data_IF_903466234085
#
_entry.id   IF_903466234085
#
_cell.length_a   1.000
_cell.length_b   1.000
_cell.length_c   1.000
_cell.angle_alpha   90.00
_cell.angle_beta   90.00
_cell.angle_gamma   90.00
#
_symmetry.space_group_name_H-M   'P 1'
#
loop_
_entity.id
_entity.type
_entity.pdbx_description
1 polymer ?
#
# COMPACT_ATOMS: atom_id res chain seq x y z
N UNK A 1 3.22 37.97 -11.10
CA UNK A 1 4.39 36.98 -11.26
C UNK A 1 4.00 35.45 -11.96
N UNK A 2 4.32 34.82 -12.65
CA UNK A 2 3.51 33.97 -13.84
C UNK A 2 2.86 32.40 -12.76
N UNK A 3 1.69 32.46 -13.59
CA UNK A 3 1.05 31.17 -12.91
C UNK A 3 1.99 29.57 -12.14
N UNK A 4 1.49 29.45 -11.50
CA UNK A 4 2.03 27.96 -10.69
C UNK A 4 1.46 27.13 -11.63
N UNK A 5 2.75 25.55 -11.58
CA UNK A 5 2.17 24.66 -12.67
C UNK A 5 0.49 24.17 -11.88
N UNK A 6 -0.26 23.42 -13.06
CA UNK A 6 -1.76 23.43 -12.90
C UNK A 6 -1.32 21.72 -12.49
N UNK A 7 -0.37 20.77 -12.22
CA UNK A 7 -0.64 19.88 -12.01
C UNK A 7 -0.98 19.44 -10.31
N UNK A 8 -1.28 20.32 -9.66
CA UNK A 8 -1.71 19.98 -8.21
C UNK A 8 -3.06 20.76 -8.09
N UNK A 9 -3.36 21.17 -8.89
CA UNK A 9 -5.16 21.64 -8.82
C UNK A 9 -6.22 20.38 -8.98
N UNK A 10 -5.89 19.53 -9.03
CA UNK A 10 -6.52 18.03 -9.13
C UNK A 10 -6.52 16.99 -8.24
N UNK A 11 -5.39 17.35 -7.15
CA UNK A 11 -5.40 16.91 -6.32
C UNK A 11 -5.48 17.54 -4.53
N UNK A 12 -5.74 16.90 -3.51
CA UNK A 12 -5.43 17.77 -2.19
C UNK A 12 -4.19 17.45 -1.65
N UNK A 13 -3.94 17.89 -0.65
CA UNK A 13 -3.17 16.97 0.70
C UNK A 13 -3.71 15.90 1.35
N UNK A 14 -2.74 15.34 1.74
CA UNK A 14 -3.31 13.94 2.13
C UNK A 14 -4.05 13.53 3.23
N UNK A 15 -4.90 13.29 3.31
CA UNK A 15 -6.32 13.37 3.83
C UNK A 15 -5.37 12.24 5.33
N UNK A 16 -4.91 11.41 4.97
CA UNK A 16 -4.67 10.43 6.00
C UNK A 16 -3.65 10.86 7.14
N UNK A 17 -2.89 12.12 6.28
CA UNK A 17 -1.43 12.59 7.25
C UNK A 17 -2.76 14.05 8.11
N UNK A 18 -3.91 14.47 7.38
CA UNK A 18 -4.75 15.72 8.61
C UNK A 18 -5.48 14.33 9.41
N UNK A 19 -6.05 13.77 9.57
CA UNK A 19 -6.51 12.44 10.40
C UNK A 19 -5.73 12.18 11.24
N UNK A 20 -4.26 12.33 10.86
CA UNK A 20 -3.02 11.97 12.22
C UNK A 20 -2.53 13.18 13.23
N UNK A 21 -2.80 14.62 12.56
CA UNK A 21 -2.79 15.71 12.93
C UNK A 21 -4.01 15.97 13.98
N UNK A 22 -4.98 15.74 13.43
CA UNK A 22 -6.59 15.94 14.14
C UNK A 22 -6.38 15.10 15.30
N UNK A 23 -6.12 13.65 15.06
CA UNK A 23 -6.11 12.62 16.26
C UNK A 23 -4.80 12.89 17.54
N UNK A 24 -4.23 13.47 16.98
CA UNK A 24 -2.91 14.17 17.77
C UNK A 24 -3.38 15.28 18.86
N UNK A 25 -4.25 16.22 18.27
CA UNK A 25 -5.15 17.39 18.46
C UNK A 25 -5.66 16.79 19.89
N UNK A 26 -7.01 16.05 19.51
CA UNK A 26 -7.49 15.58 20.82
C UNK A 26 -7.33 14.25 21.59
N UNK A 27 -5.69 14.01 21.07
CA UNK A 27 -5.37 13.29 22.28
C UNK A 27 -6.36 11.58 21.83
N UNK A 28 -6.47 11.62 20.68
CA UNK A 28 -7.32 10.17 20.33
C UNK A 28 -6.53 9.45 20.09
N UNK A 29 -6.81 7.99 20.47
CA UNK A 29 -5.93 6.67 19.94
C UNK A 29 -5.74 6.79 18.10
N UNK A 30 -4.90 7.00 17.85
CA UNK A 30 -4.50 7.13 16.22
C UNK A 30 -4.94 5.64 15.47
N UNK A 31 -5.91 5.55 15.12
CA UNK A 31 -5.90 4.15 13.63
C UNK A 31 -6.14 4.75 12.78
N UNK A 32 -6.00 5.79 12.14
CA UNK A 32 -6.20 6.84 10.59
C UNK A 32 -4.71 6.32 10.31
N UNK A 33 -3.79 6.49 10.35
CA UNK A 33 -2.55 6.44 9.67
C UNK A 33 -2.05 5.28 9.84
N UNK A 34 -1.75 4.50 9.06
CA UNK A 34 -1.41 2.56 8.79
C UNK A 34 0.21 2.68 9.13
N UNK A 35 0.79 2.87 10.03
CA UNK A 35 1.66 2.13 10.47
C UNK A 35 2.07 1.44 12.31
N UNK A 36 2.76 0.52 12.18
CA UNK A 36 3.12 -0.46 13.50
C UNK A 36 3.31 0.76 14.66
N UNK A 37 2.90 0.37 15.70
CA UNK A 37 3.50 1.27 17.06
C UNK A 37 4.52 0.04 17.97
N UNK A 38 4.84 -0.96 17.79
CA UNK A 38 5.44 -2.32 17.93
C UNK A 38 7.18 -2.11 17.36
N UNK A 39 7.83 -2.62 17.63
CA UNK A 39 9.25 -2.41 17.28
C UNK A 39 9.37 -3.32 16.05
N UNK A 40 10.53 -3.04 15.03
CA UNK A 40 11.16 -4.09 14.25
C UNK A 40 11.70 -5.21 14.48
N UNK A 41 12.05 -6.12 13.97
CA UNK A 41 12.90 -7.49 14.50
C UNK A 41 14.29 -6.74 14.95
N UNK A 42 14.29 -7.69 16.27
CA UNK A 42 15.57 -7.29 16.85
C UNK A 42 17.01 -7.29 16.72
N UNK A 43 17.21 -8.78 15.49
CA UNK A 43 18.06 -8.27 14.69
C UNK A 43 18.93 -7.68 13.75
N UNK A 44 17.47 -6.81 13.04
CA UNK A 44 17.50 -5.72 11.90
C UNK A 44 17.88 -4.63 12.89
N UNK A 45 17.45 -4.33 13.96
CA UNK A 45 17.80 -3.50 14.96
C UNK A 45 19.12 -3.86 15.36
N UNK A 46 19.99 -4.46 15.84
CA UNK A 46 21.15 -5.19 15.96
C UNK A 46 22.04 -4.88 14.70
N UNK A 47 21.64 -5.01 13.67
CA UNK A 47 22.53 -5.12 12.73
C UNK A 47 22.63 -3.41 12.02
N UNK A 48 21.94 -2.85 12.20
CA UNK A 48 21.52 -1.49 11.96
C UNK A 48 22.98 -0.49 13.13
N UNK A 49 22.82 -0.99 13.70
CA UNK A 49 23.56 -0.04 15.22
C UNK A 49 25.16 -0.87 15.07
N UNK A 50 25.33 -1.90 14.36
CA UNK A 50 26.39 -2.53 14.02
C UNK A 50 27.39 -1.84 12.69
N UNK A 51 26.53 -1.39 11.63
CA UNK A 51 26.85 -0.90 10.52
C UNK A 51 26.98 0.56 10.81
N UNK A 52 25.72 1.07 11.69
CA UNK A 52 26.52 2.33 11.80
C UNK A 52 27.69 2.71 12.88
N UNK A 53 28.35 1.78 13.54
CA UNK A 53 29.22 1.95 14.30
C UNK A 53 30.59 1.94 13.17
N UNK A 54 30.58 0.95 12.12
CA UNK A 54 31.78 0.37 11.02
C UNK A 54 32.00 1.74 10.83
N UNK A 55 33.66 1.79 10.57
CA UNK A 55 34.25 3.15 9.79
C UNK A 55 34.42 2.28 8.53
N UNK A 56 33.49 1.14 7.69
CA UNK A 56 34.00 0.92 5.90
C UNK A 56 33.19 2.08 5.34
N UNK A 57 33.91 2.93 4.45
CA UNK A 57 33.24 4.10 4.09
C UNK A 57 32.13 3.72 3.37
N UNK A 58 32.02 1.86 2.36
CA UNK A 58 30.98 1.89 1.53
C UNK A 58 29.53 1.64 2.08
N UNK A 59 29.31 1.89 3.34
CA UNK A 59 28.18 1.87 4.62
C UNK A 59 27.76 3.77 4.65
N UNK A 60 28.71 4.31 4.42
CA UNK A 60 28.44 5.81 4.55
C UNK A 60 28.65 7.11 3.49
N UNK A 61 28.90 6.33 2.24
CA UNK A 61 28.82 6.85 1.03
C UNK A 61 27.70 6.22 0.14
N UNK A 62 27.82 7.02 -1.09
CA UNK A 62 26.84 6.51 -2.19
C UNK A 62 27.02 5.34 -2.54
N UNK A 63 26.17 3.92 -2.54
CA UNK A 63 26.02 2.91 -3.18
C UNK A 63 25.87 3.32 -4.42
N UNK A 64 25.83 1.94 -5.47
CA UNK A 64 25.05 2.19 -6.68
C UNK A 64 23.67 2.75 -6.88
N UNK A 65 23.40 3.39 -7.72
CA UNK A 65 22.24 4.36 -7.58
C UNK A 65 21.11 3.49 -7.72
N UNK A 66 21.26 2.79 -7.98
CA UNK A 66 19.59 1.53 -8.26
C UNK A 66 20.14 0.26 -7.09
N UNK A 67 21.04 0.53 -6.20
CA UNK A 67 21.07 -0.13 -4.93
C UNK A 67 21.90 -1.42 -4.57
N UNK A 68 22.21 -1.05 -3.47
CA UNK A 68 23.26 -1.96 -2.79
C UNK A 68 23.46 -3.27 -3.18
N UNK A 69 25.14 -3.98 -3.69
CA UNK A 69 24.43 -5.35 -4.30
C UNK A 69 24.27 -6.26 -3.10
N UNK A 70 24.59 -6.22 -2.22
CA UNK A 70 24.20 -7.23 -1.08
C UNK A 70 22.37 -7.25 -1.01
N UNK A 71 22.01 -6.12 -0.95
CA UNK A 71 20.94 -5.66 -0.55
C UNK A 71 19.99 -6.29 -1.89
N UNK A 72 20.10 -6.15 -3.35
CA UNK A 72 19.95 -6.88 -4.29
C UNK A 72 19.83 -8.20 -4.42
N UNK A 73 21.38 -9.12 -3.94
CA UNK A 73 21.11 -10.60 -3.94
C UNK A 73 19.98 -10.94 -2.78
N UNK A 74 20.16 -10.64 -1.82
CA UNK A 74 19.38 -11.49 -0.64
C UNK A 74 17.76 -10.84 -1.01
N UNK A 75 17.38 -9.65 -1.84
CA UNK A 75 16.06 -9.61 -2.28
C UNK A 75 15.50 -10.60 -3.22
N UNK A 76 16.71 -10.73 -4.04
CA UNK A 76 16.79 -11.67 -5.65
C UNK A 76 16.17 -13.05 -5.18
N UNK A 77 16.68 -13.57 -3.80
CA UNK A 77 16.87 -14.93 -3.16
C UNK A 77 14.98 -14.75 -2.81
N UNK A 78 15.41 -13.85 -1.92
CA UNK A 78 13.75 -13.98 -1.17
C UNK A 78 12.45 -13.66 -2.24
N UNK A 79 13.21 -13.20 -3.36
CA UNK A 79 11.63 -12.97 -4.84
C UNK A 79 11.63 -13.98 -5.14
N UNK A 80 12.58 -14.40 -6.11
CA UNK A 80 12.58 -15.67 -6.21
C UNK A 80 11.77 -16.87 -5.69
N UNK A 81 11.73 -17.14 -4.18
CA UNK A 81 11.43 -18.38 -4.01
C UNK A 81 9.69 -17.96 -3.39
N UNK A 82 9.22 -16.40 -2.95
CA UNK A 82 7.99 -16.14 -2.98
C UNK A 82 7.05 -16.48 -4.38
N UNK A 83 8.09 -15.55 -5.51
CA UNK A 83 7.27 -15.59 -7.06
C UNK A 83 6.99 -16.38 -7.31
N UNK A 84 8.02 -17.68 -6.88
CA UNK A 84 8.41 -18.91 -7.96
C UNK A 84 8.71 -18.65 -9.16
N UNK A 85 8.95 -17.65 -9.54
CA UNK A 85 9.82 -17.39 -10.95
C UNK A 85 11.54 -16.97 -10.26
N UNK A 86 12.69 -17.14 -11.68
CA UNK A 86 13.61 -16.58 -11.35
C UNK A 86 13.78 -15.20 -11.28
N UNK A 87 14.57 -14.55 -10.54
CA UNK A 87 14.60 -12.73 -10.23
C UNK A 87 16.20 -12.78 -10.36
N UNK A 88 16.92 -12.09 -11.33
CA UNK A 88 18.15 -11.60 -12.03
C UNK A 88 18.30 -10.35 -10.49
N UNK A 89 19.23 -10.03 -10.01
CA UNK A 89 19.74 -8.78 -8.88
C UNK A 89 20.55 -7.93 -9.53
N UNK A 90 20.53 -8.15 -11.28
CA UNK A 90 21.34 -6.77 -11.70
C UNK A 90 20.30 -6.63 -12.86
N UNK A 91 19.74 -7.63 -13.52
CA UNK A 91 18.63 -7.25 -14.50
C UNK A 91 17.14 -6.79 -14.26
N UNK A 92 17.02 -7.46 -13.10
CA UNK A 92 15.20 -6.91 -12.72
C UNK A 92 15.30 -6.42 -11.35
N UNK A 93 16.06 -5.72 -10.81
CA UNK A 93 16.09 -4.86 -9.58
C UNK A 93 16.51 -3.36 -9.24
N UNK A 94 15.34 -2.75 -9.08
CA UNK A 94 16.46 -1.17 -8.79
C UNK A 94 15.67 -1.19 -7.03
N UNK A 95 16.34 -0.38 -6.38
CA UNK A 95 15.92 -0.25 -5.05
C UNK A 95 15.60 1.51 -5.07
N UNK A 96 14.67 1.36 -4.14
CA UNK A 96 13.84 2.21 -4.09
C UNK A 96 13.42 3.49 -2.55
N UNK A 97 12.72 4.62 -2.79
CA UNK A 97 13.15 5.27 -1.82
C UNK A 97 11.29 5.22 -1.17
N UNK A 98 11.24 3.78 -0.65
CA UNK A 98 9.98 3.66 -0.53
C UNK A 98 9.73 3.04 -1.44
N UNK A 99 7.84 2.15 -1.70
CA UNK A 99 6.91 2.05 -2.73
C UNK A 99 6.47 3.16 -3.27
N UNK A 100 6.40 4.57 -2.43
CA UNK A 100 5.82 5.76 -3.03
C UNK A 100 6.61 6.10 -4.22
N UNK A 101 8.20 6.30 -4.07
CA UNK A 101 9.21 6.58 -4.99
C UNK A 101 8.80 5.13 -5.99
N UNK A 102 8.69 3.85 -6.19
CA UNK A 102 8.96 2.90 -6.88
C UNK A 102 7.47 2.96 -8.08
N UNK A 103 6.49 3.13 -6.93
CA UNK A 103 5.14 3.41 -8.23
C UNK A 103 5.08 4.27 -8.92
N UNK A 104 6.47 6.02 -8.51
CA UNK A 104 6.41 6.78 -9.89
C UNK A 104 7.03 6.74 -10.93
N UNK A 105 8.27 5.78 -10.10
CA UNK A 105 9.32 5.41 -11.20
C UNK A 105 8.26 5.17 -12.23
N UNK A 106 7.66 3.59 -11.50
CA UNK A 106 7.28 2.92 -13.01
C UNK A 106 5.92 3.45 -13.69
N UNK A 107 5.09 4.54 -12.98
CA UNK A 107 4.47 5.51 -14.07
C UNK A 107 5.56 6.21 -14.65
N UNK A 108 6.26 6.75 -14.41
CA UNK A 108 7.45 7.76 -15.10
C UNK A 108 7.97 7.10 -16.42
N UNK A 109 7.93 6.09 -15.97
CA UNK A 109 8.73 4.77 -16.81
C UNK A 109 7.59 4.01 -18.17
N UNK A 110 6.46 3.96 -17.83
CA UNK A 110 5.70 3.69 -18.72
C UNK A 110 4.90 4.76 -19.41
N UNK A 111 4.43 5.47 -19.19
CA UNK A 111 3.43 6.51 -19.57
C UNK A 111 4.12 7.63 -20.06
N UNK A 112 3.10 8.12 -21.32
CA UNK A 112 3.67 9.63 -21.75
C UNK A 112 2.31 10.23 -21.54
N UNK A 113 2.33 11.53 -21.35
CA UNK A 113 1.42 12.70 -21.60
C UNK A 113 0.00 12.04 -22.04
N UNK A 114 -0.82 12.33 -21.69
CA UNK A 114 -1.79 11.87 -22.07
C UNK A 114 -2.89 10.20 -22.13
N UNK A 115 -1.77 9.32 -21.75
CA UNK A 115 -1.83 8.32 -21.88
C UNK A 115 -2.95 7.94 -20.49
N UNK A 116 -3.80 6.75 -20.83
CA UNK A 116 -5.01 6.33 -19.85
C UNK A 116 -4.06 4.84 -18.97
N UNK A 117 -4.77 5.49 -17.49
CA UNK A 117 -4.42 4.35 -16.61
C UNK A 117 -5.68 3.81 -15.72
N UNK A 118 -5.48 2.77 -16.25
CA UNK A 118 -6.86 1.72 -14.95
C UNK A 118 -6.29 2.03 -13.52
N UNK A 119 -7.41 2.06 -12.56
CA UNK A 119 -7.48 2.11 -11.66
C UNK A 119 -8.65 1.48 -10.55
N UNK A 120 -8.25 0.67 -9.48
CA UNK A 120 -9.62 0.03 -9.08
C UNK A 120 -9.78 1.14 -7.94
N UNK A 121 -11.36 1.62 -7.71
CA UNK A 121 -11.85 2.27 -6.76
C UNK A 121 -12.61 1.59 -5.74
N UNK A 122 -12.44 1.48 -4.32
CA UNK A 122 -11.49 2.43 -3.89
C UNK A 122 -9.75 1.87 -3.97
N UNK A 123 -9.21 3.45 -3.49
CA UNK A 123 -7.86 3.09 -4.16
C UNK A 123 -6.80 3.78 -3.12
N UNK A 124 -5.58 3.57 -3.02
CA UNK A 124 -4.87 4.48 -2.05
C UNK A 124 -4.15 5.98 -2.86
N UNK A 125 -4.34 7.13 -1.90
CA UNK A 125 -4.48 8.08 -2.38
C UNK A 125 -3.61 8.44 -3.40
N UNK A 126 -2.15 7.49 -2.99
CA UNK A 126 -1.16 8.27 -4.06
C UNK A 126 -1.38 7.76 -5.71
N UNK A 127 -2.01 7.27 -5.83
CA UNK A 127 -2.09 6.04 -7.15
C UNK A 127 -2.95 7.39 -8.12
N UNK A 128 -4.04 7.82 -7.76
CA UNK A 128 -4.15 8.93 -8.65
C UNK A 128 -3.47 9.91 -8.61
N UNK A 129 -3.02 10.55 -7.71
CA UNK A 129 -1.79 11.56 -7.65
C UNK A 129 -0.70 11.14 -8.48
N UNK A 130 -0.21 10.26 -8.24
CA UNK A 130 1.24 9.58 -9.70
C UNK A 130 0.58 9.78 -10.89
N UNK A 131 -0.59 9.33 -11.49
CA UNK A 131 -0.74 9.22 -12.88
C UNK A 131 -0.75 10.46 -12.84
N UNK A 132 -1.79 11.69 -12.29
CA UNK A 132 -1.43 12.77 -12.71
C UNK A 132 -0.32 13.55 -12.76
N UNK A 133 0.71 13.50 -12.20
CA UNK A 133 2.17 13.96 -11.78
C UNK A 133 2.95 13.21 -13.42
N UNK A 134 2.96 12.11 -13.79
CA UNK A 134 3.16 11.56 -14.44
C UNK A 134 2.67 12.03 -16.08
N UNK A 135 1.79 12.88 -15.90
CA UNK A 135 1.13 13.30 -17.05
C UNK A 135 0.21 12.43 -17.39
N UNK A 136 -0.60 10.98 -16.98
CA UNK A 136 -1.36 10.65 -17.14
C UNK A 136 -2.51 10.55 -16.92
N UNK A 137 -3.64 9.93 -17.27
CA UNK A 137 -5.09 10.03 -16.98
C UNK A 137 -5.82 9.22 -15.95
N UNK A 138 -5.90 8.95 -15.22
CA UNK A 138 -7.06 8.13 -14.80
C UNK A 138 -8.17 7.77 -14.57
N UNK A 139 -8.42 6.39 -15.59
CA UNK A 139 -9.58 5.63 -15.50
C UNK A 139 -9.63 4.57 -14.52
N UNK A 140 -10.81 5.25 -13.58
CA UNK A 140 -11.41 4.49 -12.81
C UNK A 140 -12.38 3.13 -12.81
N UNK A 141 -12.10 2.16 -12.23
CA UNK A 141 -13.44 1.17 -12.02
C UNK A 141 -13.34 0.57 -10.55
N UNK A 142 -14.63 0.72 -10.82
CA UNK A 142 -15.39 -0.17 -8.92
C UNK A 142 -15.03 -1.00 -8.67
N UNK A 143 -14.33 -1.25 -7.48
CA UNK A 143 -14.42 -2.44 -6.20
C UNK A 143 -16.10 -2.25 -5.45
N UNK A 144 -16.80 -3.09 -5.23
CA UNK A 144 -17.97 -3.09 -5.04
C UNK A 144 -18.59 -3.84 -3.39
N UNK A 145 -18.33 -2.88 -2.02
CA UNK A 145 -18.44 -3.29 -1.61
C UNK A 145 -20.05 -3.96 -1.26
N UNK A 146 -19.42 -4.91 -0.42
CA UNK A 146 -18.74 -5.04 0.98
C UNK A 146 -17.69 -6.27 0.80
N UNK A 147 -17.59 -6.84 -0.31
CA UNK A 147 -17.04 -7.78 -0.92
C UNK A 147 -15.70 -7.43 -1.99
N UNK A 148 -15.83 -6.52 -2.07
CA UNK A 148 -15.04 -5.61 -3.49
C UNK A 148 -14.81 -5.93 -4.32
N UNK A 149 -15.16 -7.08 -4.79
CA UNK A 149 -15.60 -7.76 -6.54
C UNK A 149 -15.37 -6.74 -7.29
N UNK A 150 -14.93 -6.53 -8.61
CA UNK A 150 -14.77 -5.66 -9.66
C UNK A 150 -16.28 -6.68 -10.39
N UNK A 151 -16.76 -6.08 -11.52
CA UNK A 151 -17.51 -5.94 -12.58
C UNK A 151 -16.65 -6.59 -13.51
N UNK A 152 -16.39 -8.00 -14.28
CA UNK A 152 -15.56 -7.85 -15.80
C UNK A 152 -16.14 -7.10 -16.86
N UNK A 153 -17.37 -7.24 -17.07
CA UNK A 153 -17.87 -6.47 -18.14
C UNK A 153 -17.14 -5.10 -18.32
N UNK A 154 -17.30 -5.03 -16.98
CA UNK A 154 -17.30 -3.27 -17.15
C UNK A 154 -15.78 -3.18 -16.80
N UNK A 155 -14.87 -3.83 -16.30
CA UNK A 155 -13.42 -3.88 -16.67
C UNK A 155 -13.06 -3.86 -18.13
N UNK A 156 -13.45 -4.90 -18.95
CA UNK A 156 -13.28 -4.98 -20.68
C UNK A 156 -13.63 -3.86 -21.22
N UNK A 157 -14.68 -3.51 -20.56
CA UNK A 157 -15.22 -2.38 -21.18
C UNK A 157 -14.52 -0.96 -20.92
N UNK A 158 -13.77 -0.55 -19.81
CA UNK A 158 -12.43 -0.06 -19.56
C UNK A 158 -11.00 0.16 -20.52
N UNK A 159 -10.83 -1.33 -20.40
CA UNK A 159 -10.07 -1.57 -21.41
C UNK A 159 -10.21 -1.24 -22.88
N UNK A 160 -11.49 -1.56 -23.43
CA UNK A 160 -11.89 -1.32 -24.81
C UNK A 160 -12.00 -0.11 -25.42
N UNK A 161 -12.92 0.77 -24.55
CA UNK A 161 -12.82 2.54 -25.11
C UNK A 161 -11.55 3.15 -24.96
N UNK A 162 -10.90 2.75 -23.14
CA UNK A 162 -9.64 3.88 -23.10
C UNK A 162 -8.44 3.47 -23.79
N UNK A 163 -8.50 2.15 -24.08
CA UNK A 163 -6.87 1.44 -24.58
C UNK A 163 -5.86 2.00 -23.42
N UNK A 164 -5.95 1.39 -22.79
CA UNK A 164 -4.59 1.93 -21.35
C UNK A 164 -3.57 1.77 -21.13
N UNK A 165 -2.43 2.82 -21.46
CA UNK A 165 -1.16 2.51 -20.85
C UNK A 165 -0.86 0.77 -19.56
N UNK A 166 -1.31 1.61 -18.84
CA UNK A 166 -1.32 0.75 -17.93
C UNK A 166 -2.54 0.55 -17.15
N UNK A 167 -2.50 -0.55 -15.90
CA UNK A 167 -3.54 -1.00 -14.96
C UNK A 167 -2.62 -0.67 -13.60
N UNK A 168 -2.89 -0.57 -12.43
CA UNK A 168 -2.53 -0.35 -11.49
C UNK A 168 -3.38 -0.90 -10.54
N UNK A 169 -2.50 -2.10 -9.76
CA UNK A 169 -3.17 -3.33 -8.98
C UNK A 169 -2.98 -3.50 -7.48
N UNK A 170 -3.23 -2.68 -6.29
CA UNK A 170 -2.70 -3.29 -4.96
C UNK A 170 -3.70 -4.12 -4.44
N UNK A 171 -2.32 -5.36 -4.23
CA UNK A 171 -2.51 -6.72 -3.74
C UNK A 171 -1.70 -7.13 -2.75
N UNK A 172 -2.28 -6.99 -1.63
CA UNK A 172 -3.68 -6.66 -0.72
C UNK A 172 -3.83 -5.52 -1.02
N UNK A 173 -5.08 -5.39 -0.96
CA UNK A 173 -5.35 -3.62 -1.15
C UNK A 173 -5.77 -3.07 -0.07
N UNK A 174 -5.30 -1.61 -0.44
CA UNK A 174 -5.79 -0.76 0.48
C UNK A 174 -6.47 0.56 -0.13
N UNK A 175 -7.65 0.71 0.22
CA UNK A 175 -8.15 0.66 1.77
C UNK A 175 -8.89 -0.79 2.23
N UNK A 176 -9.66 -1.56 1.72
CA UNK A 176 -10.72 -2.16 1.55
C UNK A 176 -10.10 -3.90 2.51
N UNK A 177 -8.51 -4.30 1.95
CA UNK A 177 -8.33 -5.34 2.62
C UNK A 177 -8.69 -6.78 1.58
N UNK A 178 -9.22 -6.01 0.37
CA UNK A 178 -9.38 -7.26 -0.58
C UNK A 178 -7.94 -7.83 -0.88
N UNK A 179 -8.00 -9.55 -1.09
CA UNK A 179 -7.16 -10.02 -1.92
C UNK A 179 -7.70 -10.88 -3.18
N UNK A 180 -6.76 -10.31 -4.36
CA UNK A 180 -7.39 -11.21 -5.50
C UNK A 180 -7.56 -12.24 -5.88
N UNK A 181 -8.14 -12.97 -6.06
CA UNK A 181 -8.04 -14.44 -6.39
C UNK A 181 -7.17 -14.66 -7.73
N UNK A 182 -6.68 -15.96 -8.08
CA UNK A 182 -5.86 -16.05 -8.89
C UNK A 182 -6.80 -16.23 -10.30
N UNK A 183 -8.23 -16.78 -10.03
CA UNK A 183 -9.18 -16.62 -11.12
C UNK A 183 -9.22 -14.71 -11.46
N UNK A 184 -9.44 -14.05 -10.96
CA UNK A 184 -9.20 -12.32 -11.11
C UNK A 184 -7.97 -11.99 -11.47
N UNK A 185 -6.99 -12.35 -11.32
CA UNK A 185 -5.80 -11.88 -11.84
C UNK A 185 -5.11 -12.16 -13.00
N UNK A 186 -5.86 -13.73 -13.18
CA UNK A 186 -5.60 -14.15 -14.73
C UNK A 186 -6.57 -13.64 -15.81
N UNK A 187 -7.72 -13.24 -15.13
CA UNK A 187 -8.81 -12.19 -16.30
C UNK A 187 -8.07 -11.06 -16.63
N UNK A 188 -7.67 -10.02 -14.99
CA UNK A 188 -6.71 -8.77 -15.56
C UNK A 188 -5.45 -9.12 -16.22
N UNK A 189 -4.74 -10.00 -16.07
CA UNK A 189 -3.77 -10.55 -16.85
C UNK A 189 -4.11 -10.72 -18.55
N UNK A 190 -4.88 -11.28 -18.96
CA UNK A 190 -5.81 -11.89 -20.05
C UNK A 190 -6.08 -10.49 -20.80
N UNK A 191 -6.54 -9.24 -20.50
CA UNK A 191 -7.16 -8.13 -20.49
C UNK A 191 -5.68 -7.34 -20.79
N UNK A 192 -4.91 -7.56 -20.02
CA UNK A 192 -3.48 -6.60 -20.37
C UNK A 192 -2.86 -7.47 -21.36
N UNK A 193 -2.74 -8.59 -21.70
CA UNK A 193 -2.20 -9.13 -22.93
C UNK A 193 -3.16 -8.65 -24.24
N UNK A 194 -4.18 -8.72 -24.22
CA UNK A 194 -5.18 -8.41 -25.47
C UNK A 194 -5.14 -6.87 -25.64
N UNK A 195 -4.85 -6.45 -24.78
CA UNK A 195 -4.41 -4.66 -24.93
C UNK A 195 -3.29 -3.89 -24.85
N UNK A 196 -2.20 -4.56 -24.83
CA UNK A 196 -1.24 -4.15 -24.36
C UNK A 196 -0.62 -3.71 -24.06
N UNK A 197 -1.11 -3.64 -22.36
CA UNK A 197 -1.15 -2.82 -21.71
C UNK A 197 0.08 -3.39 -20.06
N UNK A 198 0.56 -2.50 -19.88
CA UNK A 198 1.52 -2.86 -18.11
C UNK A 198 0.54 -3.03 -17.11
N UNK A 199 1.11 -3.89 -16.40
CA UNK A 199 0.32 -3.65 -14.77
C UNK A 199 1.42 -3.71 -14.05
N UNK A 200 1.24 -2.19 -13.28
CA UNK A 200 2.05 -2.04 -12.40
C UNK A 200 1.55 -2.33 -10.70
N UNK A 201 2.08 -3.37 -9.96
CA UNK A 201 1.41 -3.63 -8.90
C UNK A 201 2.10 -2.86 -7.62
N UNK A 202 1.00 -2.80 -6.83
CA UNK A 202 1.63 -2.34 -5.04
C UNK A 202 1.70 -3.52 -4.24
N UNK A 203 2.85 -4.15 -3.76
CA UNK A 203 2.79 -5.65 -2.94
C UNK A 203 3.12 -5.28 -1.76
N UNK A 204 2.63 -4.66 -1.51
CA UNK A 204 3.76 -4.08 0.48
C UNK A 204 3.32 -4.61 1.35
N UNK A 205 2.12 -5.43 0.86
CA UNK A 205 1.02 -6.47 2.12
C UNK A 205 1.38 -7.85 1.37
N UNK A 206 2.48 -8.12 0.48
CA UNK A 206 2.30 -9.48 0.41
C UNK A 206 2.40 -10.29 1.27
N UNK A 207 2.94 -10.33 2.54
CA UNK A 207 2.81 -11.39 3.65
C UNK A 207 1.90 -11.04 4.63
N UNK A 208 0.97 -10.05 4.51
CA UNK A 208 -0.04 -9.89 5.22
C UNK A 208 -1.42 -10.24 4.87
N UNK A 209 -1.77 -11.32 4.78
CA UNK A 209 -2.79 -12.57 4.30
C UNK A 209 -3.45 -13.13 5.29
N UNK A 210 -4.83 -13.32 5.25
CA UNK A 210 -5.28 -14.38 6.06
C UNK A 210 -5.84 -15.73 5.66
N UNK A 211 -5.56 -16.50 5.88
CA UNK A 211 -6.54 -18.02 5.70
C UNK A 211 -7.84 -17.38 5.49
N UNK A 212 -8.72 -17.71 4.32
CA UNK A 212 -8.14 -18.79 3.69
C UNK A 212 -7.49 -18.43 2.28
N UNK A 213 -7.60 -17.64 1.99
CA UNK A 213 -6.52 -16.38 1.27
C UNK A 213 -5.04 -16.81 0.83
N UNK A 214 -4.55 -16.54 -0.05
CA UNK A 214 -3.39 -16.41 -0.58
C UNK A 214 -2.67 -15.29 -1.44
N UNK A 215 -1.57 -15.36 -1.09
CA UNK A 215 -1.07 -13.95 -2.40
C UNK A 215 -0.96 -14.63 -3.32
N UNK A 216 -1.27 -14.00 -4.86
CA UNK A 216 -0.52 -14.53 -5.96
C UNK A 216 0.03 -13.02 -6.48
N UNK A 217 1.39 -13.51 -7.11
CA UNK A 217 2.32 -12.14 -7.71
C UNK A 217 1.75 -11.93 -9.26
N UNK A 218 0.63 -11.58 -9.68
CA UNK A 218 0.17 -11.17 -11.33
C UNK A 218 1.93 -12.00 -12.12
N UNK A 219 2.49 -11.22 -11.78
CA UNK A 219 4.29 -11.06 -12.40
C UNK A 219 4.83 -12.38 -13.04
N UNK A 220 4.21 -13.75 -12.27
CA UNK A 220 4.45 -15.20 -12.04
C UNK A 220 3.62 -15.38 -13.18
N UNK A 221 2.37 -15.06 -13.17
CA UNK A 221 1.53 -15.79 -14.78
C UNK A 221 2.27 -15.46 -15.91
N UNK A 222 1.69 -16.86 -16.31
CA UNK A 222 2.17 -17.31 -17.85
C UNK A 222 2.43 -15.49 -18.96
N UNK A 223 3.31 -15.13 -19.35
CA UNK A 223 3.43 -13.73 -20.55
C UNK A 223 3.41 -12.67 -19.78
N UNK A 224 3.32 -12.30 -17.58
CA UNK A 224 2.89 -11.21 -17.29
C UNK A 224 4.45 -10.96 -17.14
N UNK A 225 5.72 -11.37 -16.30
CA UNK A 225 6.88 -10.44 -16.47
C UNK A 225 7.07 -9.37 -16.96
N UNK A 226 7.27 -10.19 -18.38
CA UNK A 226 7.09 -8.82 -19.45
C UNK A 226 6.92 -7.43 -19.24
N UNK A 227 5.46 -7.50 -18.51
CA UNK A 227 4.55 -6.26 -18.73
C UNK A 227 4.09 -5.71 -17.58
N UNK A 228 4.65 -6.66 -16.36
CA UNK A 228 4.51 -6.42 -14.77
C UNK A 228 5.81 -5.60 -14.78
N UNK A 229 5.52 -4.66 -13.69
CA UNK A 229 6.31 -3.80 -12.50
C UNK A 229 5.83 -4.33 -11.20
N UNK A 230 6.11 -4.82 -10.61
CA UNK A 230 5.60 -5.17 -9.20
C UNK A 230 6.80 -4.20 -8.52
N UNK A 231 6.22 -3.22 -7.34
CA UNK A 231 6.32 -2.59 -6.68
C UNK A 231 6.07 -2.97 -5.13
N UNK A 232 6.89 -2.61 -4.28
CA UNK A 232 6.69 -3.56 -2.96
C UNK A 232 7.80 -2.43 -2.08
N UNK A 233 7.87 -2.77 -0.43
CA UNK A 233 8.61 -2.42 0.47
C UNK A 233 9.03 -3.30 1.33
N UNK A 234 9.97 -2.68 2.00
CA UNK A 234 10.18 -3.58 3.41
C UNK A 234 9.80 -2.83 4.34
N UNK A 235 8.65 -1.69 4.10
CA UNK A 235 8.09 -0.98 5.23
C UNK A 235 7.14 -1.69 5.97
N UNK A 236 6.50 -2.58 5.64
CA UNK A 236 4.94 -3.34 6.41
C UNK A 236 5.17 -4.71 7.20
N UNK A 237 6.41 -5.39 6.26
CA UNK A 237 6.68 -6.98 6.50
C UNK A 237 7.43 -6.63 7.68
N UNK A 238 8.78 -5.67 7.83
CA UNK A 238 9.70 -5.64 8.92
C UNK A 238 9.50 -4.42 9.96
N UNK A 239 8.29 -3.53 9.82
CA UNK A 239 7.67 -2.47 10.99
C UNK A 239 8.72 -1.48 10.35
N UNK A 240 9.20 -1.53 9.55
CA UNK A 240 10.28 -0.05 9.31
C UNK A 240 9.80 0.95 8.19
N UNK A 241 8.24 1.74 8.73
CA UNK A 241 7.98 2.59 7.81
C UNK A 241 9.18 3.96 7.12
N UNK A 242 9.43 3.99 8.53
CA UNK A 242 10.39 5.38 8.05
C UNK A 242 11.63 5.17 7.76
N UNK A 243 12.31 3.46 7.49
CA UNK A 243 13.24 3.91 6.49
C UNK A 243 13.46 3.86 5.21
N UNK A 244 12.11 4.13 4.49
CA UNK A 244 12.40 4.34 3.33
C UNK A 244 13.28 3.59 2.24
N UNK A 245 12.52 2.20 2.74
CA UNK A 245 13.25 1.10 1.56
C UNK A 245 12.14 0.61 0.81
N UNK A 246 12.59 0.79 -0.12
CA UNK A 246 11.22 -0.28 -1.42
C UNK A 246 12.32 -0.86 -2.48
N UNK A 247 11.23 -1.29 -3.42
CA UNK A 247 11.83 -1.76 -4.83
C UNK A 247 11.09 -2.01 -5.81
N UNK A 248 11.12 -1.55 -6.90
CA UNK A 248 10.74 -2.25 -8.42
C UNK A 248 11.56 -3.58 -8.47
N UNK A 249 10.36 -4.60 -8.98
CA UNK A 249 11.26 -5.97 -9.90
C UNK A 249 10.31 -5.98 -11.59
N UNK A 250 10.93 -5.97 -12.48
CA UNK A 250 10.53 -5.81 -13.66
C UNK A 250 11.87 -6.85 -15.02
N UNK A 251 11.22 -6.94 -15.73
CA UNK A 251 11.71 -6.99 -16.96
C UNK A 251 13.38 -5.91 -17.20
N UNK A 252 14.10 -6.70 -17.85
CA UNK A 252 15.67 -5.42 -18.03
C UNK A 252 15.15 -5.03 -18.97
N UNK A 253 14.48 -5.04 -19.80
CA UNK A 253 14.33 -3.47 -20.43
C UNK A 253 14.03 -2.22 -19.79
N UNK A 254 12.43 -2.78 -19.14
CA UNK A 254 11.81 -1.82 -18.08
C UNK A 254 12.60 -1.55 -17.56
N UNK A 255 13.18 -2.11 -16.63
CA UNK A 255 14.26 -1.96 -15.30
C UNK A 255 15.41 -1.07 -15.78
N UNK A 256 16.44 -1.45 -16.71
CA UNK A 256 17.13 -0.56 -17.44
C UNK A 256 16.36 1.56 -17.95
N UNK A 257 15.05 1.53 -17.84
CA UNK A 257 14.38 2.53 -17.82
C UNK A 257 14.12 3.31 -16.44
N UNK A 258 13.65 2.01 -15.50
CA UNK A 258 13.37 2.65 -14.00
C UNK A 258 14.68 3.10 -13.16
N UNK A 259 15.85 2.47 -13.35
CA UNK A 259 17.36 3.22 -13.21
C UNK A 259 17.69 4.39 -13.45
N UNK A 260 17.28 4.84 -14.64
CA UNK A 260 17.28 6.44 -15.45
C UNK A 260 16.41 7.07 -14.68
N UNK A 261 15.29 6.95 -14.23
CA UNK A 261 14.20 7.94 -13.57
C UNK A 261 14.43 8.27 -12.44
N UNK A 262 14.73 6.85 -11.47
CA UNK A 262 15.17 6.29 -9.91
C UNK A 262 16.44 7.72 -10.35
N UNK A 263 17.41 7.24 -10.47
CA UNK A 263 18.87 8.39 -10.30
C UNK A 263 18.69 9.61 -10.72
N UNK A 264 17.32 10.15 -11.00
CA UNK A 264 17.13 11.85 -11.54
C UNK A 264 16.05 11.94 -10.50
N UNK A 265 15.20 11.21 -9.71
CA UNK A 265 14.80 11.66 -8.66
C UNK A 265 15.17 11.75 -7.27
N UNK A 266 15.71 10.75 -6.76
CA UNK A 266 16.39 10.80 -5.72
C UNK A 266 18.01 10.43 -5.33
N UNK A 267 18.57 9.82 -6.48
CA UNK A 267 19.72 9.52 -6.54
C UNK A 267 20.23 7.69 -6.45
N UNK A 268 19.86 7.70 -4.97
CA UNK A 268 19.46 6.48 -3.92
C UNK A 268 18.76 6.56 -2.81
N UNK A 269 18.75 4.98 -2.49
CA UNK A 269 18.08 4.55 -1.25
C UNK A 269 19.44 4.65 -0.24
N UNK A 270 18.99 5.13 0.93
CA UNK A 270 20.34 4.73 2.36
C UNK A 270 21.25 4.25 2.14
N UNK A 271 22.34 3.92 2.09
CA UNK A 271 23.08 2.49 1.78
C UNK A 271 23.46 2.33 3.24
N UNK A 272 23.56 3.00 4.45
CA UNK A 272 23.47 1.95 5.71
C UNK A 272 22.23 1.17 6.10
N UNK A 273 21.08 1.80 5.75
CA UNK A 273 19.85 1.14 5.99
C UNK A 273 19.56 -0.07 4.60
N UNK A 274 20.38 0.10 3.52
CA UNK A 274 20.57 -0.97 2.65
C UNK A 274 20.96 -1.89 3.02
N UNK A 275 22.21 -1.65 3.67
CA UNK A 275 23.09 -2.95 4.46
C UNK A 275 22.87 -3.37 5.58
N UNK A 276 21.52 -2.79 6.31
CA UNK A 276 21.40 -3.17 7.52
C UNK A 276 19.95 -4.39 6.99
N UNK A 277 19.35 -4.21 5.94
CA UNK A 277 17.70 -4.70 6.02
C UNK A 277 18.51 -6.12 5.45
N UNK A 278 19.26 -6.33 4.73
CA UNK A 278 19.95 -7.90 4.69
C UNK A 278 19.71 -8.66 4.93
N UNK A 279 19.59 -8.82 6.16
CA UNK A 279 19.66 -9.85 7.46
C UNK A 279 18.21 -10.40 7.61
N UNK A 280 17.36 -9.02 7.47
CA UNK A 280 15.87 -9.25 7.75
C UNK A 280 15.25 -10.43 6.22
N UNK A 281 15.79 -10.11 5.31
CA UNK A 281 15.96 -10.23 3.40
C UNK A 281 15.87 -12.12 3.81
N UNK A 282 16.89 -12.41 4.72
CA UNK A 282 17.36 -13.90 4.72
C UNK A 282 16.42 -14.73 5.52
N UNK A 283 15.50 -13.68 6.52
CA UNK A 283 14.87 -14.69 7.31
C UNK A 283 13.92 -15.65 6.44
N UNK A 284 13.89 -16.78 7.65
CA UNK A 284 12.89 -18.35 7.52
C UNK A 284 11.85 -18.23 7.21
N UNK A 285 10.99 -19.06 6.50
CA UNK A 285 9.50 -19.06 6.04
C UNK A 285 8.65 -18.73 7.60
N UNK A 286 9.51 -19.11 8.76
CA UNK A 286 8.41 -19.05 9.57
C UNK A 286 8.50 -17.68 10.31
N UNK A 287 8.95 -16.86 9.83
CA UNK A 287 8.91 -15.35 10.04
C UNK A 287 7.75 -14.79 9.62
N UNK A 288 7.84 -15.38 8.16
CA UNK A 288 6.71 -14.92 7.77
C UNK A 288 5.27 -15.61 8.24
N UNK A 289 5.13 -16.71 8.51
CA UNK A 289 4.06 -17.26 9.02
C UNK A 289 3.58 -16.34 10.52
N UNK A 290 4.66 -16.74 11.48
CA UNK A 290 4.41 -15.61 12.56
C UNK A 290 3.87 -14.06 12.04
N UNK A 291 4.17 -13.71 11.43
CA UNK A 291 3.56 -12.02 11.01
C UNK A 291 2.57 -12.21 10.33
N UNK A 292 2.06 -13.76 9.76
CA UNK A 292 0.71 -13.75 9.31
C UNK A 292 0.09 -13.86 10.46
N UNK A 293 0.08 -14.75 11.27
CA UNK A 293 -0.51 -14.96 12.80
C UNK A 293 -0.25 -13.98 13.41
N UNK A 294 0.71 -12.61 13.59
CA UNK A 294 0.03 -11.78 14.73
C UNK A 294 -1.01 -10.60 14.12
N UNK A 295 -1.04 -10.61 12.66
CA UNK A 295 -1.82 -9.76 11.94
C UNK A 295 -2.97 -10.47 12.01
N UNK A 296 -3.31 -11.43 12.12
CA UNK A 296 -4.54 -12.04 11.93
C UNK A 296 -5.23 -11.95 13.51
N UNK A 297 -4.57 -12.48 14.90
CA UNK A 297 -5.00 -11.72 15.68
C UNK A 297 -5.05 -10.24 16.19
N UNK A 298 -4.71 -9.27 15.26
CA UNK A 298 -4.68 -8.24 15.59
C UNK A 298 -6.72 -7.85 14.98
N UNK A 299 -6.54 -8.40 13.54
CA UNK A 299 -7.55 -8.25 13.20
C UNK A 299 -8.92 -9.02 13.68
N UNK A 300 -8.60 -9.75 14.09
CA UNK A 300 -10.02 -10.62 14.66
C UNK A 300 -10.24 -9.65 16.68
N UNK A 301 -9.58 -9.02 16.58
CA UNK A 301 -9.36 -8.64 18.03
C UNK A 301 -10.41 -7.08 17.85
N UNK A 302 -9.64 -6.71 15.94
CA UNK A 302 -10.42 -5.37 16.15
C UNK A 302 -12.16 -5.86 15.88
N UNK A 303 -11.99 -6.54 14.67
CA UNK A 303 -13.16 -6.55 14.19
C UNK A 303 -14.24 -7.88 15.17
N UNK A 304 -13.79 -8.38 16.14
CA UNK A 304 -14.61 -8.95 16.72
C UNK A 304 -15.59 -7.73 17.68
N UNK A 305 -14.21 -6.86 18.19
CA UNK A 305 -14.92 -5.95 18.80
C UNK A 305 -15.75 -4.90 18.18
N UNK A 306 -15.55 -4.48 17.15
CA UNK A 306 -16.58 -3.62 16.56
C UNK A 306 -17.78 -4.28 16.55
N UNK A 307 -17.91 -5.80 16.29
CA UNK A 307 -18.83 -6.53 16.16
C UNK A 307 -19.72 -6.41 17.62
N UNK A 308 -19.17 -6.48 18.34
CA UNK A 308 -19.47 -6.79 20.25
C UNK A 308 -20.53 -5.00 20.52
N UNK A 309 -19.57 -3.91 19.43
CA UNK A 309 -20.15 -2.45 19.91
C UNK A 309 -21.49 -2.03 18.91
N UNK A 310 -21.58 -3.03 17.92
CA UNK A 310 -22.65 -3.04 16.71
C UNK A 310 -22.19 -2.51 15.81
N UNK A 311 -21.04 -2.22 15.25
CA UNK A 311 -20.58 -1.00 13.94
C UNK A 311 -20.54 -2.47 12.85
N UNK A 312 -21.61 -2.28 12.10
CA UNK A 312 -21.31 -3.07 10.63
C UNK A 312 -19.52 -2.27 9.99
N UNK A 313 -18.93 -3.56 9.50
CA UNK A 313 -17.72 -3.53 9.07
C UNK A 313 -17.12 -4.44 7.40
N UNK A 314 -15.81 -4.20 7.00
CA UNK A 314 -15.59 -5.38 6.07
C UNK A 314 -14.33 -5.83 6.81
N UNK A 315 -15.05 -7.32 6.49
CA UNK A 315 -13.53 -8.25 7.06
C UNK A 315 -12.51 -8.58 5.92
N UNK A 316 -11.32 -7.89 6.34
CA UNK A 316 -10.30 -7.94 5.55
C UNK A 316 -9.90 -9.07 5.36
N UNK A 317 -9.49 -9.32 3.72
CA UNK A 317 -8.49 -10.92 3.08
C UNK A 317 -7.19 -10.74 3.86
N UNK A 318 -6.79 -9.61 3.80
CA UNK A 318 -5.45 -9.10 3.50
C UNK A 318 -4.87 -7.75 3.67
N UNK A 319 -4.10 -7.13 4.01
CA UNK A 319 -3.66 -5.94 4.48
C UNK A 319 -3.22 -5.46 5.78
N UNK A 320 -4.07 -4.71 6.73
CA UNK A 320 -4.26 -4.58 7.73
C UNK A 320 -5.25 -3.21 7.77
N UNK A 321 -6.37 -3.27 7.10
CA UNK A 321 -7.29 -1.97 7.13
C UNK A 321 -8.92 -2.57 7.55
N UNK A 322 -9.41 -2.08 8.51
CA UNK A 322 -10.90 -2.13 8.16
C UNK A 322 -11.48 -1.17 7.48
N UNK A 323 -12.72 -1.35 7.04
CA UNK A 323 -13.62 -0.34 6.54
C UNK A 323 -15.24 -0.30 7.06
N UNK A 324 -15.13 0.37 8.15
CA UNK A 324 -16.22 0.83 9.39
C UNK A 324 -17.53 1.65 8.10
N UNK A 325 -18.53 0.98 8.00
CA UNK A 325 -20.18 1.69 7.59
C UNK A 325 -20.31 2.22 8.88
N UNK A 326 -20.42 3.86 8.29
CA UNK A 326 -20.90 5.18 9.40
C UNK A 326 -22.48 5.52 8.86
N UNK A 327 -22.99 4.35 8.09
CA UNK A 327 -24.37 5.14 7.77
C UNK A 327 -25.35 5.35 8.51
N UNK A 328 -25.27 4.84 10.38
CA UNK A 328 -26.00 4.86 10.94
C UNK A 328 -26.29 6.04 11.45
N UNK A 329 -25.31 6.55 11.46
CA UNK A 329 -25.05 7.98 12.23
C UNK A 329 -25.39 9.53 11.06
N UNK A 330 -25.80 9.20 10.28
CA UNK A 330 -26.77 10.38 9.17
C UNK A 330 -25.69 11.06 8.81
N UNK A 331 -24.30 10.97 8.90
CA UNK A 331 -23.70 12.21 8.32
C UNK A 331 -23.70 12.43 7.20
N UNK A 332 -23.81 14.18 6.30
CA UNK A 332 -23.30 14.40 5.46
C UNK A 332 -21.92 14.38 4.62
N UNK A 333 -20.99 14.42 5.67
CA UNK A 333 -19.81 14.44 5.79
C UNK A 333 -19.65 13.36 6.48
N UNK A 334 -18.64 11.93 6.12
CA UNK A 334 -17.62 11.60 6.52
C UNK A 334 -16.14 11.92 7.24
N UNK A 335 -15.93 12.98 6.29
CA UNK A 335 -14.83 13.73 7.30
C UNK A 335 -15.13 14.34 8.42
N UNK A 336 -16.32 15.05 8.47
CA UNK A 336 -17.41 15.72 9.63
C UNK A 336 -17.10 14.48 11.21
N UNK A 337 -17.89 13.19 10.50
CA UNK A 337 -17.70 12.07 11.60
C UNK A 337 -16.39 11.59 12.13
N UNK A 338 -15.29 11.76 11.36
CA UNK A 338 -14.07 11.45 11.95
C UNK A 338 -14.10 12.63 12.66
N UNK A 339 -13.74 13.81 12.37
CA UNK A 339 -13.05 14.81 13.44
C UNK A 339 -13.86 14.84 14.91
N UNK A 340 -15.50 14.44 14.59
CA UNK A 340 -16.19 14.16 15.76
C UNK A 340 -15.77 13.42 16.53
N UNK A 341 -15.68 12.06 15.81
CA UNK A 341 -15.38 10.63 16.20
C UNK A 341 -13.45 11.06 16.84
N UNK A 342 -12.99 11.23 16.66
CA UNK A 342 -11.26 11.79 17.41
C UNK A 342 -11.46 13.04 18.53
N UNK A 343 -12.43 13.76 18.60
CA UNK A 343 -12.89 14.57 19.20
C UNK A 343 -13.87 13.76 20.63
N UNK A 344 -15.11 13.41 19.78
CA UNK A 344 -15.55 13.01 21.15
C UNK A 344 -15.77 11.73 21.75
N UNK A 345 -15.19 10.78 20.93
CA UNK A 345 -15.05 9.56 21.36
C UNK A 345 -13.52 9.02 21.81
N UNK A 346 -12.66 9.75 20.81
CA UNK A 346 -11.36 9.65 21.07
C UNK A 346 -10.75 8.48 20.34
N UNK A 347 -11.29 8.37 18.89
CA UNK A 347 -10.57 7.49 18.53
C UNK A 347 -10.54 8.22 16.73
N UNK A 348 -8.90 7.90 15.97
CA UNK A 348 -8.88 8.26 14.86
C UNK A 348 -9.27 7.55 13.87
N UNK A 349 -9.93 8.00 12.80
CA UNK A 349 -9.99 7.38 11.52
C UNK A 349 -9.96 8.13 10.38
N UNK A 350 -9.89 7.45 9.03
CA UNK A 350 -9.53 7.94 7.53
C UNK A 350 -11.39 8.09 6.82
N UNK A 351 -11.68 8.68 6.78
CA UNK A 351 -13.19 9.41 5.94
C UNK A 351 -13.05 8.14 4.50
N UNK A 352 -13.44 7.40 4.28
CA UNK A 352 -13.75 6.77 3.13
C UNK A 352 -13.70 7.26 1.75
N UNK A 353 -14.58 8.55 1.93
CA UNK A 353 -14.46 9.49 0.84
C UNK A 353 -13.35 9.43 0.26
N UNK A 354 -11.97 9.90 0.80
CA UNK A 354 -10.69 10.08 0.42
C UNK A 354 -10.36 8.71 -0.11
N UNK A 355 -10.63 7.67 -0.65
CA UNK A 355 -10.27 6.22 -1.26
C UNK A 355 -11.11 6.33 -2.29
N UNK A 356 -12.60 6.41 -2.60
CA UNK A 356 -13.74 6.47 -3.63
C UNK A 356 -13.58 7.60 -4.78
N UNK A 357 -13.28 7.39 -5.71
CA UNK A 357 -13.94 8.24 -6.76
C UNK A 357 -14.93 9.04 -6.88
N UNK A 358 -16.22 8.43 -6.76
CA UNK A 358 -17.14 8.48 -6.76
C UNK A 358 -17.62 8.99 -5.36
N UNK A 359 -18.58 9.97 -5.11
CA UNK A 359 -19.00 10.46 -3.82
C UNK A 359 -19.84 9.34 -2.66
N UNK A 360 -18.71 9.12 -1.65
CA UNK A 360 -18.77 7.63 -0.93
C UNK A 360 -18.81 8.56 0.56
N UNK A 361 -19.73 8.48 1.30
CA UNK A 361 -19.85 9.25 2.59
C UNK A 361 -19.68 7.92 3.71
N UNK A 362 -20.06 7.00 3.30
CA UNK A 362 -20.59 5.76 3.99
C UNK A 362 -19.35 5.22 4.97
N UNK A 363 -18.41 5.85 4.84
CA UNK A 363 -17.37 4.44 5.51
C UNK A 363 -16.36 5.49 5.73
N UNK A 364 -15.71 4.86 7.00
CA UNK A 364 -14.43 5.47 7.77
C UNK A 364 -13.25 4.10 7.81
N UNK A 365 -11.85 4.26 7.80
CA UNK A 365 -11.23 3.83 8.01
C UNK A 365 -10.45 3.20 8.65
N UNK A 366 -10.49 2.01 9.51
CA UNK A 366 -9.58 2.12 10.65
C UNK A 366 -8.14 0.81 10.34
N UNK A 367 -7.32 1.00 11.08
CA UNK A 367 -6.51 0.18 10.80
C UNK A 367 -5.98 -0.52 11.94
N UNK A 368 -5.42 -1.79 11.99
CA UNK A 368 -4.84 -2.50 13.03
C UNK A 368 -3.85 -2.88 13.31
N UNK A 369 -2.98 -2.37 12.83
CA UNK A 369 -1.28 -2.65 12.89
C UNK A 369 -0.93 -1.86 14.17
N UNK A 370 -1.40 -2.19 15.42
CA UNK A 370 -0.84 -1.73 16.35
C UNK A 370 -0.71 -2.81 17.45
N UNK A 371 -0.20 -2.05 19.04
CA UNK A 371 -0.38 -3.34 19.96
C UNK A 371 -1.56 -3.92 20.53
N UNK A 372 -1.52 -4.56 20.93
CA UNK A 372 -3.02 -5.48 21.67
C UNK A 372 -3.17 -4.19 22.53
N UNK A 373 -2.75 -3.45 23.37
CA UNK A 373 -3.27 -2.65 24.40
C UNK A 373 -3.85 -1.33 23.70
N UNK A 374 -3.04 -0.71 22.71
CA UNK A 374 -3.55 0.02 21.62
C UNK A 374 -5.14 -0.15 21.44
N UNK A 375 -5.14 -1.44 20.69
CA UNK A 375 -6.47 -1.63 20.03
C UNK A 375 -7.36 -1.93 21.14
N UNK A 376 -7.49 -2.32 22.33
CA UNK A 376 -8.07 -2.33 23.61
C UNK A 376 -8.76 -1.23 23.74
N UNK A 377 -7.52 0.27 24.19
CA UNK A 377 -8.02 1.39 24.42
C UNK A 377 -8.69 1.87 23.10
N UNK A 378 -8.78 1.62 22.12
CA UNK A 378 -9.50 2.37 20.98
C UNK A 378 -10.81 1.23 21.45
N UNK A 379 -11.12 0.14 21.24
CA UNK A 379 -12.57 -0.59 21.44
C UNK A 379 -12.69 0.25 22.79
N UNK A 380 -12.04 0.36 23.73
CA UNK A 380 -13.17 0.75 24.83
C UNK A 380 -13.55 1.96 25.08
N UNK A 381 -12.64 2.47 23.97
CA UNK A 381 -13.50 4.25 23.75
C UNK A 381 -14.26 4.21 22.75
N UNK A 382 -14.68 3.07 21.91
CA UNK A 382 -15.38 3.02 20.80
C UNK A 382 -17.15 2.87 21.47
N UNK A 383 -16.84 1.78 22.81
CA UNK A 383 -18.43 1.42 23.08
C UNK A 383 -19.12 2.65 23.50
N UNK A 384 -18.47 4.33 23.39
CA UNK A 384 -19.35 5.00 23.69
C UNK A 384 -19.54 5.68 22.49
N UNK A 385 -19.69 5.25 21.16
CA UNK A 385 -19.82 5.51 20.17
C UNK A 385 -21.26 6.13 20.08
N UNK A 386 -22.02 4.94 20.10
CA UNK A 386 -23.68 5.30 20.03
C UNK A 386 -24.09 6.40 21.00
N UNK A 387 -23.67 6.65 22.23
CA UNK A 387 -23.86 7.36 23.27
C UNK A 387 -23.65 9.05 22.58
N UNK A 388 -22.66 9.24 22.55
CA UNK A 388 -21.25 10.36 22.28
C UNK A 388 -21.42 11.38 20.86
N UNK A 389 -21.65 10.05 19.75
CA UNK A 389 -21.90 10.46 18.29
C UNK A 389 -23.50 11.17 18.14
N UNK A 390 -23.97 12.30 17.65
CA UNK A 390 -24.94 12.67 16.98
C UNK A 390 -25.31 11.89 16.13
N UNK A 391 -26.66 11.44 16.16
CA UNK A 391 -27.62 10.65 14.84
C UNK A 391 -27.79 12.47 14.32
N UNK A 392 -27.56 11.96 13.19
CA UNK A 392 -27.89 13.78 12.37
C UNK A 392 -29.07 12.96 11.40
N UNK A 393 -29.96 12.22 11.42
CA UNK A 393 -31.10 11.84 10.76
C UNK A 393 -31.91 12.79 10.80
#
# INVERSE_FOLDING_TARGET
MQPLSTRTDSFTDSVIRRMTRISNRYGAVNLSQGFPDFDPPAPLLAELTRIAGDPNPLYHQYSITWGAQSMRDALAEKQSRFMGIPIDPQGNIVITCGSTEAMMAAMMTVTNPGDKVIIFSPFYENYGADTILAGADPVYVPLVPPTYDFDRAELERAFAENHPKALILCNPSNPCGKVFTREELEFIAELARKYDAYVITDEVYEHIVYEPYQHTYIASLPGMFERTISCSSLSKTYSITGWRLGYTIASPEVTERIKKVHDFLTVGASAPLQEAVTVALRFPDSYYDELRELYAAKRDLLCQGLDQIGLAHSVPQGAYYVMVDISEFGYESDLAFCEDMARLVGVGAVPGSSFFKEPENRYARLHFAKRDETLRAALENLKTIHEKMPHRG
#
